data_IF_205537037658
#
_entry.id   IF_205537037658
#
_cell.length_a   1.000
_cell.length_b   1.000
_cell.length_c   1.000
_cell.angle_alpha   90.00
_cell.angle_beta   90.00
_cell.angle_gamma   90.00
#
_symmetry.space_group_name_H-M   'P 1'
#
loop_
_entity.id
_entity.type
_entity.pdbx_description
1 polymer ?
#
# COMPACT_ATOMS: atom_id res chain seq x y z
N UNK A 1 -2.04 18.48 -14.25
CA UNK A 1 -2.85 18.02 -13.71
C UNK A 1 -2.72 18.32 -12.24
N UNK A 2 -4.25 19.08 -11.77
CA UNK A 2 -4.11 19.40 -10.32
C UNK A 2 -4.96 18.03 -9.71
N UNK A 3 -3.67 17.81 -8.46
CA UNK A 3 -3.95 16.92 -7.19
C UNK A 3 -5.62 17.35 -7.12
N UNK A 4 -6.32 16.32 -7.12
CA UNK A 4 -7.68 16.42 -6.57
C UNK A 4 -7.57 16.32 -5.05
N UNK A 5 -7.15 17.30 -4.23
CA UNK A 5 -6.85 17.01 -2.43
C UNK A 5 -8.58 16.80 -2.24
N UNK A 6 -9.34 17.74 -2.57
CA UNK A 6 -10.77 17.54 -1.91
C UNK A 6 -11.63 15.70 -2.46
N UNK A 7 -11.21 15.61 -3.41
CA UNK A 7 -11.50 13.91 -3.71
C UNK A 7 -11.01 13.00 -2.62
N UNK A 8 -9.42 13.27 -2.44
CA UNK A 8 -8.57 12.22 -1.63
C UNK A 8 -9.20 12.55 -0.30
N UNK A 9 -9.47 13.72 0.28
CA UNK A 9 -9.83 13.68 1.36
C UNK A 9 -11.26 13.44 1.52
N UNK A 10 -12.13 13.28 0.75
CA UNK A 10 -13.43 12.99 1.09
C UNK A 10 -13.30 11.11 1.54
N UNK A 11 -12.24 10.83 0.61
CA UNK A 11 -12.27 8.98 0.43
C UNK A 11 -11.44 8.52 2.06
N UNK A 12 -10.56 9.43 2.23
CA UNK A 12 -9.65 9.36 3.34
C UNK A 12 -10.88 9.53 5.00
N UNK A 13 -11.42 9.85 4.83
CA UNK A 13 -12.91 10.86 5.69
C UNK A 13 -13.88 9.65 5.55
N UNK A 14 -14.19 8.71 4.82
CA UNK A 14 -15.44 8.41 4.45
C UNK A 14 -15.41 6.65 5.72
N UNK A 15 -16.28 6.68 6.05
CA UNK A 15 -16.85 5.58 6.64
C UNK A 15 -16.43 4.29 5.93
N UNK A 16 -15.71 3.53 6.69
CA UNK A 16 -15.76 1.89 6.18
C UNK A 16 -16.54 1.58 6.84
N UNK A 17 -17.65 0.43 6.48
CA UNK A 17 -18.57 -0.34 6.85
C UNK A 17 -17.68 -1.53 7.85
N UNK A 18 -18.22 -1.67 9.17
CA UNK A 18 -17.51 -2.36 10.38
C UNK A 18 -17.61 -3.75 9.56
N UNK A 19 -18.87 -4.37 8.93
CA UNK A 19 -18.10 -5.83 8.99
C UNK A 19 -17.22 -5.79 7.64
N UNK A 20 -16.48 -5.06 7.34
CA UNK A 20 -15.17 -5.25 6.55
C UNK A 20 -14.07 -5.04 7.66
N UNK A 21 -14.17 -4.08 8.38
CA UNK A 21 -13.24 -4.02 9.35
C UNK A 21 -12.96 -5.17 10.27
N UNK A 22 -14.31 -5.70 10.74
CA UNK A 22 -14.16 -7.01 11.10
C UNK A 22 -13.56 -8.49 10.63
N UNK A 23 -13.78 -8.13 9.15
CA UNK A 23 -12.95 -9.57 8.45
C UNK A 23 -11.70 -9.46 7.97
N UNK A 24 -11.24 -7.95 8.36
CA UNK A 24 -9.74 -7.88 8.23
C UNK A 24 -9.29 -8.63 9.84
N UNK A 25 -8.24 -9.86 9.56
CA UNK A 25 -7.30 -10.67 10.54
C UNK A 25 -6.40 -9.22 11.23
N UNK A 26 -5.52 -9.96 12.21
CA UNK A 26 -4.51 -9.26 12.80
C UNK A 26 -4.61 -8.19 13.79
N UNK A 27 -3.59 -7.78 14.97
CA UNK A 27 -3.93 -7.39 16.12
C UNK A 27 -4.28 -6.00 15.95
N UNK A 28 -4.45 -5.37 14.79
CA UNK A 28 -4.28 -4.07 14.88
C UNK A 28 -5.71 -2.91 15.32
N UNK A 29 -5.70 -1.97 15.81
CA UNK A 29 -7.03 -1.48 15.93
C UNK A 29 -8.00 -1.26 14.76
N UNK A 30 -9.56 -1.17 15.24
CA UNK A 30 -10.12 -0.73 13.26
C UNK A 30 -10.18 0.11 12.78
N UNK A 31 -9.79 0.88 13.69
CA UNK A 31 -8.95 2.90 13.12
C UNK A 31 -7.08 2.53 12.21
N UNK A 32 -6.65 1.43 12.76
CA UNK A 32 -5.40 1.34 11.59
C UNK A 32 -5.61 0.48 10.81
N UNK A 33 -6.69 -0.44 10.61
CA UNK A 33 -7.42 -1.30 9.88
C UNK A 33 -8.18 -0.45 8.76
N UNK A 34 -8.62 0.62 9.10
CA UNK A 34 -9.36 1.57 8.26
C UNK A 34 -8.29 2.29 7.48
N UNK A 35 -7.32 2.75 8.24
CA UNK A 35 -6.48 3.57 7.59
C UNK A 35 -5.71 3.14 6.27
N UNK A 36 -5.43 1.27 6.40
CA UNK A 36 -4.76 0.83 5.35
C UNK A 36 -5.61 0.84 4.08
N UNK A 37 -7.32 0.60 4.61
CA UNK A 37 -8.19 0.21 3.39
C UNK A 37 -8.14 1.43 2.70
N UNK A 38 -8.93 2.83 3.16
CA UNK A 38 -8.75 4.37 3.17
C UNK A 38 -7.33 4.46 2.12
N UNK A 39 -6.00 4.36 2.49
CA UNK A 39 -5.36 4.72 1.35
C UNK A 39 -5.18 4.04 0.13
N UNK A 40 -5.76 2.86 0.40
CA UNK A 40 -6.22 1.57 -0.82
C UNK A 40 -6.56 2.03 -1.53
N UNK A 41 -8.26 2.79 -1.13
CA UNK A 41 -9.42 3.24 -1.89
C UNK A 41 -8.46 4.78 -2.64
N UNK A 42 -7.95 5.17 -1.75
CA UNK A 42 -7.75 6.37 -2.09
C UNK A 42 -6.32 6.82 -3.22
N UNK A 43 -5.40 5.65 -3.73
CA UNK A 43 -5.00 5.55 -4.66
C UNK A 43 -5.64 5.72 -5.89
N UNK A 44 -6.80 4.31 -6.14
CA UNK A 44 -7.51 4.04 -6.99
C UNK A 44 -8.96 5.66 -7.51
N UNK A 45 -8.64 6.75 -6.72
CA UNK A 45 -9.34 7.20 -7.35
C UNK A 45 -8.38 8.37 -7.97
N UNK A 46 -9.22 8.59 -9.14
CA UNK A 46 -10.69 8.69 -9.58
C UNK A 46 -10.44 7.49 -10.79
N UNK A 47 -11.92 7.08 -10.64
CA UNK A 47 -12.14 5.56 -11.41
C UNK A 47 -11.89 5.38 -12.46
N UNK A 48 -11.06 6.41 -13.32
CA UNK A 48 -10.38 6.11 -14.92
C UNK A 48 -9.08 5.52 -14.89
N UNK A 49 -8.01 5.57 -13.83
CA UNK A 49 -6.74 5.31 -14.07
C UNK A 49 -6.67 3.85 -14.34
N UNK A 50 -5.40 3.56 -15.02
CA UNK A 50 -5.06 2.28 -15.45
C UNK A 50 -4.97 0.91 -14.35
N UNK A 51 -4.94 2.03 -12.94
CA UNK A 51 -4.93 0.73 -11.79
C UNK A 51 -5.79 0.34 -11.09
N UNK A 52 -7.25 1.48 -11.64
CA UNK A 52 -8.45 1.37 -10.88
C UNK A 52 -9.27 0.53 -11.38
N UNK A 53 -9.09 0.31 -13.04
CA UNK A 53 -10.40 -0.78 -13.79
C UNK A 53 -9.45 -1.80 -13.47
N UNK A 54 -8.48 -2.44 -13.55
CA UNK A 54 -7.74 -3.62 -13.17
C UNK A 54 -7.61 -4.06 -12.08
N UNK A 55 -7.65 -3.28 -11.01
CA UNK A 55 -7.71 -4.09 -9.47
C UNK A 55 -8.68 -3.53 -8.29
N UNK A 56 -10.03 -4.02 -8.81
CA UNK A 56 -11.07 -3.42 -8.34
C UNK A 56 -11.46 -4.20 -6.98
N UNK A 57 -10.80 -6.15 -7.60
CA UNK A 57 -10.76 -6.69 -6.31
C UNK A 57 -9.83 -7.29 -5.43
N UNK A 58 -8.90 -6.24 -4.96
CA UNK A 58 -8.10 -6.24 -3.76
C UNK A 58 -8.77 -6.75 -2.47
N UNK A 59 -7.76 -7.10 -1.71
CA UNK A 59 -9.04 -7.72 -0.42
C UNK A 59 -7.67 -7.57 0.60
N UNK A 60 -7.81 -6.59 1.81
CA UNK A 60 -6.86 -6.23 3.10
C UNK A 60 -8.04 -7.72 3.60
N UNK A 61 -6.74 -8.30 3.75
CA UNK A 61 -6.70 -9.54 5.06
C UNK A 61 -6.45 -9.69 6.47
N UNK A 62 -4.88 -9.20 6.61
CA UNK A 62 -4.61 -8.75 7.91
C UNK A 62 -3.66 -7.65 8.23
N UNK A 63 -4.36 -7.00 9.32
CA UNK A 63 -3.33 -5.95 9.93
C UNK A 63 -2.95 -5.83 11.12
N UNK A 64 -1.61 -5.85 11.37
CA UNK A 64 -0.95 -6.52 12.54
C UNK A 64 0.16 -5.73 12.80
N UNK A 65 0.24 -5.18 14.43
CA UNK A 65 1.14 -4.14 14.99
C UNK A 65 2.16 -5.61 15.59
N UNK A 66 3.36 -5.20 15.85
CA UNK A 66 4.33 -5.77 16.65
C UNK A 66 5.64 -4.78 17.04
N UNK A 67 6.29 -5.47 18.27
CA UNK A 67 7.09 -4.60 18.54
C UNK A 67 8.67 -4.33 17.55
N UNK A 68 9.60 -3.70 17.33
CA UNK A 68 10.55 -3.69 16.68
C UNK A 68 11.50 -4.66 17.26
N UNK A 69 12.14 -5.50 15.98
CA UNK A 69 13.10 -6.72 16.92
C UNK A 69 14.32 -5.80 17.56
N UNK A 70 14.76 -4.55 17.33
CA UNK A 70 16.04 -4.42 17.83
C UNK A 70 15.97 -2.49 18.58
N UNK A 71 14.76 -1.58 17.98
CA UNK A 71 14.27 -0.31 18.41
C UNK A 71 13.33 -0.80 19.63
N UNK A 72 12.84 0.50 20.25
CA UNK A 72 11.63 0.68 20.75
C UNK A 72 10.75 0.81 20.27
N UNK A 73 10.70 0.58 18.56
CA UNK A 73 9.47 1.00 17.84
C UNK A 73 8.58 0.21 17.56
N UNK A 74 7.67 0.65 16.84
CA UNK A 74 6.93 -0.72 16.23
C UNK A 74 7.09 -0.80 14.78
N UNK A 75 6.68 -1.94 14.18
CA UNK A 75 6.96 -2.53 12.93
C UNK A 75 4.93 -2.92 12.53
N UNK A 76 4.58 -3.21 11.56
CA UNK A 76 3.55 -3.08 10.86
C UNK A 76 3.75 -4.20 9.77
N UNK A 77 2.81 -5.48 9.97
CA UNK A 77 2.67 -6.33 8.64
C UNK A 77 1.08 -5.81 8.01
N UNK A 78 1.12 -5.94 6.86
CA UNK A 78 -0.54 -5.49 5.99
C UNK A 78 0.00 -6.62 4.70
N UNK A 79 -1.26 -7.69 4.98
CA UNK A 79 -1.90 -8.70 4.11
C UNK A 79 -2.54 -8.34 3.20
N UNK A 80 -2.22 -8.29 1.29
CA UNK A 80 -3.30 -7.91 0.79
C UNK A 80 -3.57 -9.16 -0.42
N UNK A 81 -4.84 -8.93 -0.49
CA UNK A 81 -4.84 -10.20 -1.74
C UNK A 81 -5.80 -10.35 -3.28
N UNK A 82 -5.07 -10.73 -3.93
CA UNK A 82 -5.70 -9.48 -5.52
C UNK A 82 -6.20 -10.76 -6.81
N UNK A 83 -6.61 -10.88 -7.27
CA UNK A 83 -6.98 -12.08 -8.48
C UNK A 83 -6.27 -11.28 -9.42
N UNK A 84 -5.17 -11.69 -10.99
CA UNK A 84 -4.89 -11.40 -11.64
C UNK A 84 -5.67 -10.85 -12.96
N UNK A 85 -6.47 -10.33 -13.37
CA UNK A 85 -7.43 -9.92 -14.59
C UNK A 85 -6.42 -10.19 -15.70
N UNK A 86 -7.52 -9.58 -17.10
CA UNK A 86 -7.29 -9.63 -18.30
C UNK A 86 -6.07 -7.90 -18.54
N UNK A 87 -6.81 -6.82 -17.90
CA UNK A 87 -6.41 -5.65 -17.81
C UNK A 87 -4.65 -5.33 -17.43
N UNK A 88 -4.38 -6.40 -16.28
CA UNK A 88 -2.92 -6.42 -16.13
C UNK A 88 -2.08 -7.09 -16.81
N UNK A 89 -2.34 -7.49 -18.12
CA UNK A 89 -0.91 -8.74 -18.43
C UNK A 89 -0.53 -7.82 -19.14
N UNK A 90 0.96 -7.77 -19.64
CA UNK A 90 1.72 -7.07 -20.99
C UNK A 90 1.47 -7.99 -22.02
N UNK A 91 2.25 -7.64 -23.48
CA UNK A 91 1.77 -8.51 -24.67
C UNK A 91 2.25 -10.08 -24.35
N UNK A 92 2.77 -10.93 -23.60
CA UNK A 92 3.10 -12.07 -23.75
C UNK A 92 1.63 -12.82 -22.78
N UNK A 93 0.94 -12.11 -22.36
CA UNK A 93 -0.02 -12.21 -21.74
C UNK A 93 0.22 -13.08 -20.08
N UNK A 94 1.09 -12.15 -19.22
CA UNK A 94 1.17 -11.89 -18.41
C UNK A 94 1.45 -11.16 -17.38
N UNK A 95 1.48 -11.05 -16.27
CA UNK A 95 1.17 -9.82 -15.41
C UNK A 95 2.31 -9.02 -15.83
N UNK A 96 1.60 -7.46 -16.37
CA UNK A 96 2.71 -6.79 -16.26
C UNK A 96 3.75 -6.14 -14.92
N UNK A 97 5.15 -6.13 -15.21
CA UNK A 97 6.03 -5.94 -13.58
C UNK A 97 5.86 -4.77 -13.88
N UNK A 98 5.53 -3.82 -14.89
CA UNK A 98 5.21 -2.04 -14.07
C UNK A 98 3.11 -2.59 -13.81
N UNK A 99 2.66 -2.93 -13.54
CA UNK A 99 1.64 -3.34 -13.23
C UNK A 99 1.74 -3.54 -11.66
N UNK A 100 2.59 -4.41 -11.35
CA UNK A 100 3.24 -5.29 -9.84
C UNK A 100 3.76 -4.34 -8.99
N UNK A 101 4.56 -3.80 -9.98
CA UNK A 101 5.69 -2.43 -9.39
C UNK A 101 4.69 -1.31 -8.62
N UNK A 102 3.58 -1.12 -9.28
CA UNK A 102 2.47 0.07 -8.81
C UNK A 102 1.67 -0.70 -7.63
N UNK A 103 1.60 -1.80 -8.19
CA UNK A 103 0.47 -2.57 -6.56
C UNK A 103 1.52 -2.75 -5.47
N UNK A 104 2.89 -2.64 -5.42
CA UNK A 104 3.72 -2.65 -4.62
C UNK A 104 4.10 -1.57 -3.49
N UNK A 105 3.84 -0.43 -4.49
CA UNK A 105 3.79 1.02 -3.95
C UNK A 105 2.33 1.06 -3.40
N UNK A 106 1.48 1.33 -3.94
CA UNK A 106 0.53 1.50 -3.00
C UNK A 106 0.18 0.54 -1.91
N UNK A 107 0.50 -0.64 -1.56
CA UNK A 107 0.37 -1.41 -0.42
C UNK A 107 1.68 -1.44 0.74
N UNK A 108 2.69 -0.69 0.44
CA UNK A 108 3.89 -0.71 0.80
C UNK A 108 3.41 0.52 1.43
N UNK A 109 3.23 1.46 0.66
CA UNK A 109 2.38 3.42 1.30
C UNK A 109 1.56 3.46 2.19
N UNK A 110 0.12 2.06 1.96
CA UNK A 110 -1.05 2.07 2.45
C UNK A 110 -0.30 1.26 4.02
N UNK A 111 0.87 0.22 4.12
CA UNK A 111 1.18 -0.39 5.27
C UNK A 111 2.35 0.61 6.22
N UNK A 112 2.62 1.85 5.42
CA UNK A 112 3.36 2.74 6.11
C UNK A 112 2.47 3.95 6.57
N UNK A 113 1.47 4.36 5.99
CA UNK A 113 0.34 4.94 6.80
C UNK A 113 0.10 4.59 8.09
N UNK A 114 -0.35 3.06 7.74
CA UNK A 114 -0.93 2.25 8.91
C UNK A 114 -0.76 2.86 10.38
N UNK A 115 0.73 2.26 9.80
CA UNK A 115 2.01 2.37 10.90
C UNK A 115 2.23 3.83 12.09
N UNK A 116 1.94 4.35 10.94
CA UNK A 116 1.86 6.31 11.36
C UNK A 116 0.86 6.52 12.46
N UNK A 117 -0.05 5.89 11.84
CA UNK A 117 -1.62 6.08 13.10
C UNK A 117 -1.32 5.33 14.01
N UNK A 118 -0.55 4.07 13.90
CA UNK A 118 -0.46 3.25 15.17
C UNK A 118 0.64 3.67 16.04
N UNK A 119 1.30 4.23 15.81
CA UNK A 119 2.15 5.23 16.68
C UNK A 119 2.01 6.69 16.72
N UNK A 120 0.73 7.08 17.03
CA UNK A 120 0.28 8.11 17.19
C UNK A 120 0.01 9.33 16.11
N UNK A 121 0.33 8.93 14.68
CA UNK A 121 0.61 9.83 14.10
C UNK A 121 -0.90 10.04 13.42
N UNK A 122 -0.83 10.98 11.74
CA UNK A 122 -1.95 11.56 11.18
C UNK A 122 -2.15 10.70 10.57
N UNK A 123 -1.17 9.09 10.08
CA UNK A 123 -1.67 7.92 8.84
C UNK A 123 -1.61 8.53 7.74
N UNK A 124 -0.18 9.22 8.09
CA UNK A 124 0.41 9.86 6.48
C UNK A 124 1.17 9.21 5.82
N UNK A 125 0.40 8.78 4.42
CA UNK A 125 1.39 7.64 3.77
C UNK A 125 2.69 8.54 3.15
N UNK A 126 2.42 10.05 3.12
CA UNK A 126 3.81 10.54 2.29
C UNK A 126 3.85 10.39 1.31
N UNK A 127 5.01 10.50 0.59
CA UNK A 127 5.53 10.48 -0.94
C UNK A 127 6.72 9.13 -1.25
N UNK A 128 6.26 8.23 -2.28
CA UNK A 128 7.24 7.13 -2.70
C UNK A 128 8.96 7.76 -2.85
N UNK A 129 9.51 7.85 -2.55
CA UNK A 129 11.27 8.11 -2.32
C UNK A 129 11.48 7.09 -3.31
N UNK A 130 11.69 5.99 -3.45
CA UNK A 130 12.40 5.06 -3.61
C UNK A 130 12.02 3.39 -4.03
N UNK A 131 11.66 2.80 -4.67
CA UNK A 131 11.40 1.09 -4.85
C UNK A 131 12.51 0.15 -5.63
N UNK A 132 12.81 -0.53 -5.08
CA UNK A 132 14.09 -1.59 -5.59
C UNK A 132 12.87 -2.81 -5.54
N UNK A 133 12.59 -3.27 -7.15
CA UNK A 133 11.58 -4.68 -7.00
C UNK A 133 13.12 -5.73 -7.83
N UNK A 134 13.05 -6.85 -6.99
CA UNK A 134 13.22 -8.20 -7.58
C UNK A 134 11.87 -9.64 -8.58
N UNK A 135 12.16 -9.14 -9.91
CA UNK A 135 11.42 -10.35 -10.24
C UNK A 135 11.45 -11.49 -9.86
N UNK A 136 10.65 -12.68 -9.67
CA UNK A 136 11.75 -13.87 -9.50
C UNK A 136 10.97 -14.96 -10.29
N UNK A 137 8.99 -14.92 -10.86
CA UNK A 137 8.89 -15.64 -11.37
C UNK A 137 8.06 -15.25 -11.91
N UNK A 138 7.07 -15.27 -13.52
CA UNK A 138 6.20 -14.60 -14.33
C UNK A 138 4.34 -15.28 -13.12
N UNK A 139 3.56 -14.39 -13.19
CA UNK A 139 2.42 -14.27 -13.37
C UNK A 139 1.29 -14.86 -14.56
N UNK A 140 0.94 -15.66 -13.99
CA UNK A 140 -0.43 -15.44 -15.39
C UNK A 140 -1.79 -14.96 -15.06
N UNK A 141 -2.35 -14.49 -16.04
CA UNK A 141 -3.66 -14.57 -15.97
C UNK A 141 -4.64 -15.53 -14.83
N UNK A 142 -5.37 -15.00 -14.11
CA UNK A 142 -6.33 -15.80 -13.10
C UNK A 142 -5.15 -16.49 -11.86
N UNK A 143 -4.25 -16.25 -12.03
CA UNK A 143 -3.51 -16.70 -10.58
C UNK A 143 -3.68 -15.88 -9.45
N UNK A 144 -4.10 -16.33 -8.26
CA UNK A 144 -3.77 -15.76 -7.02
C UNK A 144 -3.05 -14.73 -6.39
N UNK A 145 -3.12 -13.53 -6.09
CA UNK A 145 -1.46 -12.88 -5.81
C UNK A 145 -1.48 -12.56 -4.01
N UNK A 146 -0.51 -13.11 -3.47
CA UNK A 146 -0.79 -12.14 -1.78
C UNK A 146 0.67 -11.49 -1.54
N UNK A 147 0.33 -9.83 -1.21
CA UNK A 147 1.05 -8.98 -1.11
C UNK A 147 1.53 -9.51 0.85
N UNK A 148 2.40 -9.27 1.42
CA UNK A 148 2.96 -9.81 2.52
C UNK A 148 3.91 -7.77 2.70
N UNK A 149 3.31 -7.35 3.13
CA UNK A 149 4.21 -6.00 3.29
C UNK A 149 4.19 -6.28 5.01
N UNK A 150 5.97 -5.89 5.09
CA UNK A 150 6.34 -5.57 6.50
C UNK A 150 7.48 -4.52 6.30
N UNK A 151 6.81 -3.24 7.46
CA UNK A 151 7.50 -2.36 7.80
C UNK A 151 8.41 -2.61 8.11
N UNK A 152 9.59 -1.45 8.17
CA UNK A 152 10.45 -2.01 8.13
C UNK A 152 11.36 -0.22 9.53
N UNK A 153 12.83 -0.30 10.11
CA UNK A 153 12.13 1.11 11.15
C UNK A 153 12.02 2.35 10.17
N UNK A 154 11.03 2.78 11.49
CA UNK A 154 10.94 4.54 11.21
C UNK A 154 11.86 5.26 11.00
N UNK A 155 12.37 6.41 10.86
CA UNK A 155 13.80 7.56 11.03
C UNK A 155 12.83 8.85 11.06
N UNK A 156 13.48 9.69 11.67
CA UNK A 156 12.46 10.97 11.65
C UNK A 156 12.39 11.74 10.04
N UNK A 157 12.77 10.85 8.85
CA UNK A 157 12.69 11.29 7.62
C UNK A 157 12.29 10.39 6.32
N UNK A 158 12.53 9.10 6.54
CA UNK A 158 12.39 8.22 6.09
C UNK A 158 11.27 6.92 6.19
N UNK A 159 10.53 6.43 5.55
CA UNK A 159 10.04 5.14 6.06
C UNK A 159 10.14 3.96 5.16
N UNK A 160 10.26 2.86 5.45
CA UNK A 160 10.88 1.34 4.41
C UNK A 160 9.82 0.37 4.54
N UNK A 161 9.64 0.17 3.55
CA UNK A 161 8.52 -1.48 3.80
C UNK A 161 9.14 -2.44 2.94
N UNK A 162 9.61 -3.59 3.03
CA UNK A 162 9.96 -4.65 2.50
C UNK A 162 8.57 -5.43 1.90
N UNK A 163 8.37 -5.73 0.59
CA UNK A 163 7.04 -6.09 0.47
C UNK A 163 7.56 -7.78 -0.56
N UNK A 164 6.46 -8.77 -0.29
CA UNK A 164 7.08 -10.28 -0.70
C UNK A 164 5.35 -10.51 -1.50
N UNK A 165 5.93 -10.95 -3.14
CA UNK A 165 4.62 -11.02 -3.64
C UNK A 165 4.89 -12.86 -3.87
N UNK A 166 3.04 -13.31 -3.43
CA UNK A 166 3.68 -14.70 -3.27
C UNK A 166 2.35 -14.70 -4.54
N UNK A 167 2.79 -15.55 -5.60
CA UNK A 167 1.48 -16.52 -6.75
C UNK A 167 0.89 -17.71 -5.82
N UNK A 168 -0.25 -17.51 -4.66
CA UNK A 168 -1.16 -18.39 -4.41
C UNK A 168 -1.42 -19.93 -5.39
N UNK A 169 -1.53 -19.30 -6.24
CA UNK A 169 -1.99 -20.90 -7.47
C UNK A 169 -0.88 -21.80 -7.94
N UNK A 170 0.42 -20.80 -7.93
CA UNK A 170 1.29 -21.39 -7.87
C UNK A 170 2.20 -22.23 -6.74
N UNK A 171 1.95 -21.38 -5.88
CA UNK A 171 2.64 -21.52 -4.52
C UNK A 171 4.14 -20.90 -4.90
N UNK A 172 4.58 -20.10 -5.72
CA UNK A 172 5.94 -19.61 -5.71
C UNK A 172 5.85 -18.01 -5.61
N UNK A 173 7.31 -17.86 -5.01
CA UNK A 173 7.01 -15.91 -5.23
C UNK A 173 7.52 -15.60 -5.97
N UNK A 174 6.75 -14.49 -6.70
CA UNK A 174 6.78 -13.79 -7.98
C UNK A 174 7.58 -12.97 -7.72
N UNK A 175 7.59 -11.80 -6.41
CA UNK A 175 8.70 -10.59 -6.79
C UNK A 175 9.01 -10.01 -5.01
N UNK A 176 10.03 -9.86 -4.47
CA UNK A 176 10.58 -9.15 -3.79
C UNK A 176 10.94 -7.51 -3.94
N UNK A 177 10.73 -7.24 -3.47
CA UNK A 177 10.86 -5.23 -2.93
C UNK A 177 10.86 -4.74 -1.66
N UNK A 178 11.76 -3.57 -1.83
CA UNK A 178 11.91 -2.44 -0.86
C UNK A 178 11.41 -1.29 -1.34
N UNK A 179 10.42 -0.70 -0.76
CA UNK A 179 9.86 0.83 -0.82
C UNK A 179 10.55 1.65 0.22
N UNK A 180 10.90 2.62 0.08
CA UNK A 180 10.77 3.96 0.55
C UNK A 180 10.00 4.95 0.38
N UNK A 181 9.79 5.32 1.31
CA UNK A 181 8.79 7.00 1.55
C UNK A 181 9.42 7.95 2.28
N UNK A 182 8.80 9.11 2.27
CA UNK A 182 8.94 10.00 3.27
C UNK A 182 7.73 11.50 3.41
N UNK A 183 7.94 11.87 4.26
CA UNK A 183 6.68 12.94 4.45
C UNK A 183 6.75 14.00 3.38
N UNK A 184 5.91 14.32 2.72
CA UNK A 184 6.42 15.53 1.88
C UNK A 184 6.12 16.87 2.37
N UNK A 185 7.05 17.87 1.68
CA UNK A 185 7.29 18.74 2.19
C UNK A 185 5.87 19.89 1.81
N UNK A 186 5.51 20.52 2.57
CA UNK A 186 4.45 21.73 2.19
C UNK A 186 5.55 23.19 1.98
N UNK A 187 4.91 23.13 0.65
CA UNK A 187 5.69 24.66 -0.28
C UNK A 187 5.63 25.68 1.41
N UNK A 188 7.26 26.20 1.68
CA UNK A 188 7.16 27.36 2.50
C UNK A 188 6.20 28.46 2.03
N UNK A 189 5.90 29.35 2.61
CA UNK A 189 4.86 30.41 2.48
C UNK A 189 5.21 31.45 1.49
N UNK A 190 4.95 31.87 0.84
CA UNK A 190 5.86 32.75 -0.33
C UNK A 190 6.40 34.04 1.14
N UNK A 191 7.17 34.10 0.97
CA UNK A 191 7.32 36.02 2.21
C UNK A 191 6.68 37.06 1.30
N UNK A 192 5.81 37.76 1.55
CA UNK A 192 5.22 39.07 0.53
C UNK A 192 7.07 39.38 0.25
N UNK A 193 6.73 40.21 -0.97
CA UNK A 193 7.65 41.01 -1.63
C UNK A 193 7.31 42.21 -1.10
N UNK A 194 8.58 42.79 -0.33
CA UNK A 194 8.84 44.36 0.58
C UNK A 194 8.83 44.98 -1.12
#
# INVERSE_FOLDING_TARGET
MAFDLDGQVAILSAPIPNAILSSIAGNASSQVKGTAVRWINAYRAPQNCFITLASTQHTVREVSVHPEPVGNGQVLTLVCELDVVQEMLDGRNQLSNTFLVALIDEYASASVSALDLADGGMGSSGVSLGLNTVFHNPVQLGSKLRFINTTLARTSGAMSCRTEVWDLTKRKLAATAVFTGMLASFPAKSRPKL
#
